data_IF_688620075635
#
_entry.id   IF_688620075635
#
_cell.length_a   1.000
_cell.length_b   1.000
_cell.length_c   1.000
_cell.angle_alpha   90.00
_cell.angle_beta   90.00
_cell.angle_gamma   90.00
#
_symmetry.space_group_name_H-M   'P 1'
#
loop_
_entity.id
_entity.type
_entity.pdbx_description
1 polymer ?
#
# COMPACT_ATOMS: atom_id res chain seq x y z
N UNK A 1 10.22 8.61 -14.35
CA UNK A 1 10.21 7.82 -13.24
C UNK A 1 11.01 8.17 -11.96
N UNK A 2 10.04 8.98 -10.82
CA UNK A 2 11.21 9.20 -9.80
C UNK A 2 11.38 7.76 -9.08
N UNK A 3 12.52 8.28 -8.77
CA UNK A 3 13.25 6.84 -7.81
C UNK A 3 13.35 7.23 -6.42
N UNK A 4 13.22 6.74 -5.64
CA UNK A 4 13.21 7.04 -3.76
C UNK A 4 13.57 6.11 -3.16
N UNK A 5 15.05 6.22 -2.08
CA UNK A 5 15.39 6.02 -1.16
C UNK A 5 15.13 5.78 -0.07
N UNK A 6 14.94 4.71 0.76
CA UNK A 6 14.64 5.03 2.29
C UNK A 6 16.18 3.97 3.05
N UNK A 7 16.75 4.42 3.36
CA UNK A 7 18.20 3.80 4.18
C UNK A 7 17.75 2.30 5.12
N UNK A 8 16.80 2.17 5.59
CA UNK A 8 16.31 1.16 5.82
C UNK A 8 15.73 0.01 4.60
N UNK A 9 15.30 0.18 4.10
CA UNK A 9 14.99 -0.32 2.77
C UNK A 9 15.94 -1.25 1.82
N UNK A 10 16.89 0.10 1.87
CA UNK A 10 18.32 -0.55 1.21
C UNK A 10 18.35 -0.33 -0.30
N UNK A 11 17.54 0.01 -0.82
CA UNK A 11 17.07 -0.22 -2.23
C UNK A 11 16.08 1.08 -3.18
N UNK A 12 16.70 1.65 -4.34
CA UNK A 12 15.96 2.47 -4.72
C UNK A 12 14.46 2.04 -5.00
N UNK A 13 13.33 2.31 -5.02
CA UNK A 13 11.91 2.18 -5.51
C UNK A 13 11.31 3.08 -6.26
N UNK A 14 10.21 3.26 -7.27
CA UNK A 14 9.64 4.30 -7.91
C UNK A 14 8.58 4.86 -6.94
N UNK A 15 8.94 6.01 -7.01
CA UNK A 15 7.80 6.91 -6.42
C UNK A 15 6.27 6.67 -6.40
N UNK A 16 5.96 6.01 -7.42
CA UNK A 16 4.83 5.35 -7.69
C UNK A 16 5.25 3.86 -8.09
N UNK A 17 4.44 3.53 -6.99
CA UNK A 17 4.06 1.90 -7.32
C UNK A 17 3.01 1.56 -7.45
N UNK A 18 2.96 0.10 -7.30
CA UNK A 18 1.79 -0.85 -8.26
C UNK A 18 0.71 -1.40 -7.31
N UNK A 19 -0.35 -0.84 -6.87
CA UNK A 19 -1.16 -1.51 -5.48
C UNK A 19 -2.06 -2.79 -6.20
N UNK A 20 -1.82 -3.75 -5.80
CA UNK A 20 -2.68 -5.20 -6.22
C UNK A 20 -3.78 -6.02 -5.52
N UNK A 21 -3.90 -4.83 -5.01
CA UNK A 21 -5.32 -5.55 -4.10
C UNK A 21 -7.24 -6.02 -4.68
N UNK A 22 -6.70 -5.00 -5.93
CA UNK A 22 -7.86 -4.98 -6.82
C UNK A 22 -7.79 -6.12 -7.56
N UNK A 23 -6.84 -6.93 -7.95
CA UNK A 23 -6.42 -7.78 -8.88
C UNK A 23 -6.78 -9.62 -8.92
N UNK A 24 -7.18 -9.52 -7.59
CA UNK A 24 -7.88 -10.77 -7.07
C UNK A 24 -8.99 -10.92 -6.69
N UNK A 25 -10.38 -11.45 -7.18
CA UNK A 25 -11.44 -11.69 -6.22
C UNK A 25 -12.78 -10.79 -6.68
N UNK A 26 -12.52 -9.75 -7.23
CA UNK A 26 -13.16 -8.80 -7.88
C UNK A 26 -14.29 -9.30 -9.41
N UNK A 27 -15.37 -8.95 -9.24
CA UNK A 27 -16.59 -10.19 -10.24
C UNK A 27 -16.67 -9.73 -11.37
N UNK A 28 -15.82 -8.14 -11.74
CA UNK A 28 -15.48 -7.62 -13.01
C UNK A 28 -13.88 -7.23 -13.59
N UNK A 29 -12.98 -8.59 -12.91
CA UNK A 29 -11.59 -7.98 -13.71
C UNK A 29 -11.08 -9.17 -14.89
N UNK A 30 -11.37 -8.64 -15.90
CA UNK A 30 -10.38 -8.73 -16.90
C UNK A 30 -9.10 -8.97 -17.01
N UNK A 31 -8.80 -10.03 -16.92
CA UNK A 31 -7.37 -10.36 -16.87
C UNK A 31 -6.32 -10.58 -17.98
N UNK A 32 -7.34 -10.48 -18.75
CA UNK A 32 -6.32 -9.54 -20.36
C UNK A 32 -5.99 -8.25 -20.12
N UNK A 33 -6.74 -7.47 -19.45
CA UNK A 33 -6.65 -5.92 -19.55
C UNK A 33 -5.63 -5.70 -17.99
N UNK A 34 -5.96 -6.62 -17.14
CA UNK A 34 -4.63 -6.64 -16.12
C UNK A 34 -3.18 -6.61 -16.25
N UNK A 35 -3.24 -7.84 -17.30
CA UNK A 35 -2.21 -8.46 -17.61
C UNK A 35 -1.31 -6.97 -18.16
N UNK A 36 -2.00 -6.41 -19.32
CA UNK A 36 -1.79 -5.56 -20.07
C UNK A 36 -1.77 -3.77 -19.63
N UNK A 37 -1.93 -3.77 -18.41
CA UNK A 37 -1.80 -2.83 -17.33
C UNK A 37 -0.38 -2.94 -16.27
N UNK A 38 -0.46 -4.26 -16.14
CA UNK A 38 0.81 -4.25 -15.54
C UNK A 38 1.91 -4.32 -16.31
N UNK A 39 1.92 -4.66 -17.29
CA UNK A 39 3.71 -4.76 -18.87
C UNK A 39 3.44 -3.25 -19.33
N UNK A 40 2.53 -2.14 -19.29
CA UNK A 40 2.73 -0.81 -18.96
C UNK A 40 3.43 -0.21 -18.22
N UNK A 41 3.13 -0.91 -16.44
CA UNK A 41 3.51 -0.03 -15.49
C UNK A 41 4.82 -0.63 -15.45
N UNK A 42 5.36 -1.35 -15.96
CA UNK A 42 6.77 -2.17 -15.67
C UNK A 42 7.34 -1.11 -16.96
N UNK A 43 6.71 -1.21 -18.15
CA UNK A 43 7.42 -0.40 -19.48
C UNK A 43 8.34 0.89 -19.00
N UNK A 44 6.70 1.86 -18.24
CA UNK A 44 6.44 3.09 -17.15
C UNK A 44 7.85 3.20 -16.36
N UNK A 45 8.64 1.94 -15.85
CA UNK A 45 9.20 2.21 -15.40
C UNK A 45 9.09 1.83 -13.68
N UNK A 46 7.90 1.39 -13.49
CA UNK A 46 7.33 1.68 -12.28
C UNK A 46 8.05 -0.36 -12.06
N UNK A 47 8.72 -0.15 -10.44
CA UNK A 47 9.60 -1.07 -10.03
C UNK A 47 8.90 -1.62 -8.82
N UNK A 48 8.22 -0.95 -7.95
CA UNK A 48 7.52 -1.18 -6.66
C UNK A 48 6.22 -2.05 -6.93
N UNK A 49 6.10 -3.32 -6.31
CA UNK A 49 4.68 -3.83 -6.37
C UNK A 49 3.90 -4.49 -5.17
N UNK A 50 3.03 -3.96 -4.47
CA UNK A 50 3.00 -4.55 -3.54
C UNK A 50 1.51 -5.32 -3.04
N UNK A 51 1.54 -6.39 -3.09
CA UNK A 51 0.50 -7.51 -3.55
C UNK A 51 0.38 -7.91 -1.63
N UNK A 52 -0.42 -9.26 -1.24
CA UNK A 52 -0.72 -9.49 -0.07
C UNK A 52 -0.87 -10.78 -0.29
N UNK A 53 -1.02 -12.39 0.50
CA UNK A 53 -1.14 -13.40 0.75
C UNK A 53 -3.29 -13.41 0.96
N UNK A 54 -3.54 -12.58 1.63
CA UNK A 54 -5.22 -12.26 1.64
C UNK A 54 -5.86 -11.67 0.31
N UNK A 55 -4.92 -11.69 -0.37
CA UNK A 55 -5.36 -10.83 -1.69
C UNK A 55 -5.98 -11.98 -2.58
N UNK A 56 -6.89 -12.78 -2.35
CA UNK A 56 -7.61 -13.72 -3.66
C UNK A 56 -6.66 -14.95 -3.01
N UNK A 57 -6.30 -15.22 -1.44
CA UNK A 57 -5.42 -16.47 -1.02
C UNK A 57 -4.33 -16.84 -1.39
N UNK A 58 -3.68 -15.98 -2.01
CA UNK A 58 -2.32 -16.04 -2.53
C UNK A 58 -2.54 -15.91 -4.40
N UNK A 59 -3.81 -15.74 -4.95
CA UNK A 59 -3.76 -15.61 -6.56
C UNK A 59 -2.93 -14.15 -6.96
N UNK A 60 -3.48 -13.09 -6.31
CA UNK A 60 -2.85 -11.83 -6.45
C UNK A 60 -1.15 -11.70 -6.68
N UNK A 61 -0.28 -12.65 -5.56
CA UNK A 61 0.71 -13.04 -5.41
C UNK A 61 1.41 -13.60 -7.03
N UNK A 62 0.21 -14.65 -6.91
CA UNK A 62 0.61 -16.04 -8.46
C UNK A 62 0.59 -14.90 -9.68
N UNK A 63 -0.17 -14.20 -9.79
CA UNK A 63 -0.36 -12.80 -11.03
C UNK A 63 1.04 -12.04 -10.60
N UNK A 64 1.73 -11.14 -9.55
CA UNK A 64 3.13 -11.13 -9.54
C UNK A 64 4.00 -11.80 -10.02
N UNK A 65 4.10 -13.02 -9.65
CA UNK A 65 5.33 -13.96 -9.87
C UNK A 65 5.04 -13.84 -11.32
N UNK A 66 4.04 -14.22 -11.90
CA UNK A 66 4.02 -14.24 -13.62
C UNK A 66 4.63 -13.21 -14.20
N UNK A 67 4.22 -11.67 -13.35
CA UNK A 67 5.18 -10.60 -13.87
C UNK A 67 6.22 -10.25 -14.38
N UNK A 68 6.52 -10.91 -12.83
CA UNK A 68 8.21 -11.31 -12.56
C UNK A 68 9.15 -11.94 -13.75
N UNK A 69 8.85 -13.33 -14.32
CA UNK A 69 8.77 -14.20 -15.13
C UNK A 69 8.99 -13.96 -16.72
N UNK A 70 8.27 -12.66 -17.06
CA UNK A 70 8.07 -11.98 -18.13
C UNK A 70 9.05 -11.19 -18.61
N UNK A 71 9.70 -10.71 -17.62
CA UNK A 71 9.94 -9.36 -17.68
C UNK A 71 11.87 -9.39 -17.06
N UNK A 72 12.93 -8.49 -17.42
CA UNK A 72 14.27 -9.13 -17.47
C UNK A 72 14.52 -7.82 -16.01
N UNK A 73 13.02 -6.78 -15.53
CA UNK A 73 13.29 -5.61 -15.19
C UNK A 73 13.54 -5.85 -13.75
N UNK A 74 14.22 -5.29 -12.88
CA UNK A 74 14.40 -5.59 -11.50
C UNK A 74 12.91 -4.73 -10.89
N UNK A 75 11.97 -5.96 -10.52
CA UNK A 75 11.06 -5.65 -9.69
C UNK A 75 11.07 -5.97 -8.05
N UNK A 76 10.74 -4.76 -7.65
CA UNK A 76 10.72 -5.05 -6.35
C UNK A 76 9.47 -5.43 -5.35
N UNK A 77 9.53 -6.43 -4.66
CA UNK A 77 8.10 -7.24 -4.39
C UNK A 77 8.01 -7.36 -2.78
N UNK A 78 6.61 -6.79 -2.76
CA UNK A 78 6.13 -6.70 -1.69
C UNK A 78 5.13 -7.27 -1.24
N UNK A 79 4.98 -8.42 -0.33
CA UNK A 79 3.95 -8.80 0.59
C UNK A 79 3.27 -8.91 1.80
N UNK A 80 2.34 -9.99 2.03
CA UNK A 80 1.69 -9.46 3.56
C UNK A 80 1.36 -10.66 4.35
N UNK A 81 1.94 -10.84 5.59
CA UNK A 81 1.09 -11.89 5.91
C UNK A 81 0.37 -11.68 7.04
N UNK A 82 -1.43 -12.51 6.71
CA UNK A 82 -2.51 -12.12 6.95
C UNK A 82 -2.62 -12.62 8.38
N UNK A 83 -2.92 -11.54 9.02
CA UNK A 83 -3.52 -12.45 11.07
C UNK A 83 -3.94 -13.36 10.80
N UNK A 84 -3.44 -14.48 11.62
CA UNK A 84 -3.46 -15.68 11.78
C UNK A 84 -5.60 -16.06 12.38
N UNK A 85 -5.99 -14.98 13.09
CA UNK A 85 -7.32 -14.79 13.09
C UNK A 85 -8.29 -14.31 12.43
N UNK A 86 -7.29 -13.90 11.08
CA UNK A 86 -8.69 -13.43 9.68
C UNK A 86 -9.26 -12.45 10.13
N UNK A 87 -9.09 -11.34 10.89
CA UNK A 87 -9.92 -10.04 11.55
C UNK A 87 -8.91 -9.17 11.12
N UNK A 88 -9.61 -8.19 10.89
CA UNK A 88 -9.10 -6.72 9.96
C UNK A 88 -10.04 -5.28 10.13
N UNK A 89 -9.40 -4.56 10.69
CA UNK A 89 -8.41 -4.57 11.38
C UNK A 89 -7.82 -5.21 12.38
N UNK A 90 -7.04 -5.17 13.02
CA UNK A 90 -6.65 -5.59 14.62
C UNK A 90 -7.29 -4.61 15.17
N UNK A 91 -8.21 -5.67 16.29
CA UNK A 91 -8.93 -5.14 17.98
C UNK A 91 -7.42 -4.64 18.54
N UNK A 92 -7.82 -3.08 18.89
CA UNK A 92 -6.55 -2.63 20.58
C UNK A 92 -6.17 -3.91 21.46
N UNK A 93 -7.28 -4.61 21.88
CA UNK A 93 -7.07 -6.15 22.86
C UNK A 93 -6.79 -7.21 22.05
N UNK A 94 -6.47 -7.52 20.94
CA UNK A 94 -6.02 -8.54 20.26
C UNK A 94 -4.26 -8.62 20.49
N UNK A 95 -4.12 -10.07 21.26
CA UNK A 95 -2.80 -10.48 21.42
C UNK A 95 -2.13 -11.14 20.21
N UNK A 96 -0.83 -10.78 20.69
CA UNK A 96 0.37 -11.24 19.00
C UNK A 96 0.07 -12.67 18.72
N UNK A 97 -0.12 -13.60 19.41
CA UNK A 97 -0.15 -15.25 19.60
C UNK A 97 -1.30 -15.44 18.66
N UNK A 98 -2.37 -15.24 18.61
CA UNK A 98 -3.67 -14.62 18.27
C UNK A 98 -3.62 -14.39 16.33
N UNK A 99 -2.88 -13.34 16.38
CA UNK A 99 -2.76 -12.83 14.98
C UNK A 99 -1.35 -13.06 14.40
N UNK A 100 0.20 -13.28 14.84
CA UNK A 100 1.82 -13.48 14.61
C UNK A 100 2.23 -14.53 15.25
N UNK A 101 1.70 -15.91 15.27
CA UNK A 101 2.76 -16.77 16.33
C UNK A 101 3.39 -16.67 15.55
N UNK A 102 4.86 -17.19 15.83
CA UNK A 102 6.20 -17.44 15.19
C UNK A 102 6.37 -18.16 14.25
N UNK A 103 5.43 -19.44 13.92
CA UNK A 103 4.95 -20.37 13.13
C UNK A 103 4.39 -19.93 11.89
N UNK A 104 3.34 -19.05 12.45
CA UNK A 104 2.02 -18.63 11.26
C UNK A 104 2.93 -17.31 10.58
N UNK A 105 4.09 -16.76 11.03
CA UNK A 105 4.61 -16.03 10.31
C UNK A 105 6.06 -16.43 9.42
N UNK A 106 6.41 -17.59 9.56
CA UNK A 106 6.94 -18.54 8.69
C UNK A 106 6.42 -18.71 7.79
N UNK A 107 5.37 -19.89 7.88
CA UNK A 107 4.43 -20.76 7.32
C UNK A 107 4.20 -19.60 5.98
N UNK A 108 3.79 -18.23 6.28
CA UNK A 108 2.70 -17.54 5.41
C UNK A 108 4.21 -16.68 4.62
N UNK A 109 4.92 -16.46 5.18
CA UNK A 109 6.29 -15.77 4.24
C UNK A 109 6.92 -17.03 3.17
N UNK A 110 7.01 -18.36 3.62
CA UNK A 110 7.18 -19.71 2.54
C UNK A 110 6.21 -19.73 1.57
N UNK A 111 4.89 -19.72 1.75
CA UNK A 111 3.99 -20.03 1.35
C UNK A 111 3.27 -18.26 -0.09
N UNK A 112 3.89 -17.16 0.37
CA UNK A 112 3.86 -16.26 -0.71
C UNK A 112 5.27 -16.49 -1.26
N UNK A 113 6.19 -16.96 -0.80
CA UNK A 113 7.44 -17.42 -1.97
C UNK A 113 7.04 -18.51 -2.74
N UNK A 114 6.69 -19.49 -2.60
CA UNK A 114 5.76 -20.28 -3.07
C UNK A 114 4.94 -19.85 -4.48
N UNK A 115 3.76 -18.92 -3.70
CA UNK A 115 2.96 -17.93 -4.80
C UNK A 115 3.52 -17.29 -5.80
N UNK A 116 4.85 -16.76 -5.14
CA UNK A 116 5.77 -15.44 -6.03
C UNK A 116 6.41 -16.77 -7.60
N UNK A 117 6.75 -17.71 -6.73
CA UNK A 117 8.18 -18.33 -7.04
C UNK A 117 9.18 -17.60 -7.29
N UNK A 118 9.14 -16.92 -5.72
CA UNK A 118 10.83 -16.56 -5.62
C UNK A 118 11.81 -17.16 -4.61
N UNK A 119 13.01 -17.33 -4.66
CA UNK A 119 13.77 -17.68 -3.57
C UNK A 119 13.80 -16.64 -2.16
N UNK A 120 13.60 -15.49 -1.94
CA UNK A 120 13.29 -14.49 -1.33
C UNK A 120 12.59 -13.15 -1.56
N UNK A 121 11.77 -12.91 -0.80
CA UNK A 121 11.10 -11.27 -1.03
C UNK A 121 12.04 -9.74 -0.79
N UNK A 122 11.80 -8.91 -1.11
CA UNK A 122 12.36 -7.79 -0.94
C UNK A 122 11.87 -6.86 0.55
N UNK A 123 10.00 -6.86 0.43
CA UNK A 123 9.56 -6.89 1.61
C UNK A 123 9.17 -7.62 1.86
N UNK A 124 8.58 -8.06 3.22
CA UNK A 124 7.18 -8.78 3.94
C UNK A 124 7.22 -7.66 4.92
N UNK A 125 5.44 -7.64 4.91
CA UNK A 125 5.11 -7.10 5.98
C UNK A 125 3.70 -7.90 6.89
N UNK A 126 3.40 -7.33 8.24
CA UNK A 126 2.07 -8.07 9.18
C UNK A 126 1.52 -7.01 8.43
N UNK A 127 0.37 -7.53 7.86
CA UNK A 127 -1.07 -6.91 7.26
C UNK A 127 -1.71 -6.29 8.22
N UNK A 128 -2.01 -6.13 9.56
CA UNK A 128 -2.18 -5.38 10.62
C UNK A 128 -1.06 -5.37 11.94
N UNK A 129 -1.39 -4.64 12.67
CA UNK A 129 -0.08 -4.05 13.80
C UNK A 129 -1.12 -3.82 15.15
N UNK A 130 -0.55 -3.64 15.88
CA UNK A 130 -0.64 -3.04 17.21
C UNK A 130 0.59 -3.17 18.14
N UNK A 131 0.48 -1.39 18.27
CA UNK A 131 1.93 -1.23 18.97
C UNK A 131 2.21 -1.38 20.18
N UNK A 132 1.11 -2.27 20.97
CA UNK A 132 1.29 -2.91 22.16
C UNK A 132 2.04 -4.32 21.49
N UNK A 133 2.58 -4.99 20.54
CA UNK A 133 3.34 -5.83 20.22
C UNK A 133 4.75 -5.63 19.78
N UNK A 134 4.92 -4.44 20.00
CA UNK A 134 6.62 -3.67 19.62
C UNK A 134 7.46 -4.23 20.23
N UNK A 135 7.67 -4.49 21.24
CA UNK A 135 8.63 -5.26 22.21
C UNK A 135 8.48 -6.70 22.29
N UNK A 136 7.69 -6.94 21.81
CA UNK A 136 7.71 -8.50 21.57
C UNK A 136 8.61 -9.22 21.12
N UNK A 137 9.44 -10.46 22.25
CA UNK A 137 10.40 -11.00 21.40
C UNK A 137 10.12 -11.93 20.18
N UNK A 138 9.20 -12.53 20.25
CA UNK A 138 8.36 -13.31 19.99
C UNK A 138 8.69 -13.23 17.56
N UNK A 139 8.26 -12.05 17.70
CA UNK A 139 8.04 -11.75 16.00
C UNK A 139 9.26 -11.42 15.51
N UNK A 140 10.30 -10.14 16.74
CA UNK A 140 11.79 -9.95 16.45
C UNK A 140 12.53 -11.32 16.36
N UNK A 141 12.57 -12.19 16.65
CA UNK A 141 12.89 -13.42 16.56
C UNK A 141 12.80 -14.25 15.45
N UNK A 142 11.04 -14.09 15.31
CA UNK A 142 10.92 -15.03 13.89
C UNK A 142 11.36 -13.76 12.40
N UNK A 143 11.52 -13.20 12.62
CA UNK A 143 12.24 -12.15 11.46
C UNK A 143 13.43 -12.41 11.27
N UNK A 144 14.01 -12.04 12.61
CA UNK A 144 15.42 -12.43 12.50
C UNK A 144 16.17 -13.54 11.56
N UNK A 145 15.44 -14.61 11.85
CA UNK A 145 15.93 -15.85 11.83
C UNK A 145 14.98 -16.12 9.82
N UNK A 146 13.98 -15.08 9.95
CA UNK A 146 13.62 -15.13 8.63
C UNK A 146 14.45 -14.51 7.43
N UNK A 147 15.12 -13.38 7.70
CA UNK A 147 16.45 -12.73 7.48
C UNK A 147 17.64 -13.58 7.32
N UNK A 148 17.89 -14.06 8.41
CA UNK A 148 19.54 -14.80 8.70
C UNK A 148 19.27 -15.83 7.86
N UNK A 149 17.82 -16.60 7.37
CA UNK A 149 17.15 -17.93 6.05
C UNK A 149 17.44 -17.12 5.26
N UNK A 150 17.97 -15.98 4.49
CA UNK A 150 17.65 -15.14 2.96
C UNK A 150 16.39 -15.40 2.08
N UNK A 151 15.13 -15.71 3.50
CA UNK A 151 13.66 -15.54 2.72
C UNK A 151 13.01 -14.15 2.67
N UNK A 152 13.83 -13.26 3.45
CA UNK A 152 12.76 -11.71 3.19
C UNK A 152 14.32 -10.95 3.28
N UNK A 153 14.03 -9.75 2.63
CA UNK A 153 15.17 -8.76 2.77
C UNK A 153 14.33 -7.44 3.46
N UNK A 154 13.88 -6.88 3.82
CA UNK A 154 13.07 -6.44 4.86
C UNK A 154 11.79 -6.42 5.23
N UNK A 155 11.38 -6.06 6.53
CA UNK A 155 10.25 -5.98 7.51
C UNK A 155 9.74 -5.20 7.60
N UNK A 156 8.27 -5.14 7.35
CA UNK A 156 7.00 -3.68 7.54
C UNK A 156 5.95 -4.28 8.33
N UNK A 157 5.02 -3.20 8.53
CA UNK A 157 4.26 -3.26 8.82
C UNK A 157 3.35 -2.25 8.10
N UNK A 158 1.97 -3.00 8.50
CA UNK A 158 0.04 -2.16 7.47
C UNK A 158 -0.38 -1.83 8.64
N UNK A 159 -0.25 -0.75 8.63
CA UNK A 159 -1.15 0.18 10.17
C UNK A 159 -2.64 -0.18 10.22
N UNK A 160 -3.25 0.38 11.45
CA UNK A 160 -4.68 0.30 11.12
C UNK A 160 -5.45 1.90 10.09
N UNK A 161 -6.47 1.52 9.53
CA UNK A 161 -7.33 3.04 9.11
C UNK A 161 -6.94 4.33 10.57
N UNK A 162 -7.11 5.32 9.96
CA UNK A 162 -7.12 6.26 11.49
C UNK A 162 -6.64 6.17 12.63
N UNK A 163 -5.12 5.01 12.52
CA UNK A 163 -4.39 4.91 13.39
C UNK A 163 -2.63 5.12 13.42
N UNK A 164 -2.63 6.33 12.16
CA UNK A 164 -0.91 6.60 12.15
C UNK A 164 -0.10 5.97 13.43
N UNK A 165 -0.55 6.95 14.78
CA UNK A 165 0.32 6.91 15.80
C UNK A 165 0.39 5.40 15.94
N UNK A 166 -0.29 4.13 15.97
CA UNK A 166 -0.48 2.77 16.22
C UNK A 166 0.99 1.90 15.14
N UNK A 167 2.17 2.58 15.16
CA UNK A 167 3.19 2.18 14.83
C UNK A 167 4.80 2.22 15.46
N UNK A 168 4.31 3.42 16.13
CA UNK A 168 5.49 4.80 16.96
C UNK A 168 6.63 4.01 17.22
N UNK A 169 5.95 3.15 18.00
CA UNK A 169 6.93 2.31 18.88
C UNK A 169 7.82 1.02 18.57
N UNK A 170 6.71 0.48 17.93
CA UNK A 170 7.39 -0.23 16.49
C UNK A 170 8.77 0.31 16.02
N UNK A 171 8.35 1.05 15.38
CA UNK A 171 9.37 2.13 14.48
C UNK A 171 10.71 2.86 15.56
N UNK A 172 10.37 2.70 17.16
CA UNK A 172 11.35 3.04 17.70
C UNK A 172 12.20 2.12 18.02
N UNK A 173 12.01 0.93 17.92
CA UNK A 173 12.31 -0.52 18.21
C UNK A 173 13.66 -0.66 17.26
N UNK A 174 13.68 0.28 16.06
CA UNK A 174 14.47 0.23 14.74
C UNK A 174 14.52 -0.97 14.30
N UNK A 175 13.83 -2.11 14.31
CA UNK A 175 13.54 -3.14 13.64
C UNK A 175 12.73 -3.43 12.42
N UNK A 176 11.74 -2.43 12.32
CA UNK A 176 10.82 -1.95 11.04
C UNK A 176 11.33 -1.09 9.98
N UNK A 177 11.30 -1.77 8.84
CA UNK A 177 12.28 -1.36 7.93
C UNK A 177 11.52 -0.67 6.56
N UNK A 178 9.85 -1.05 6.95
CA UNK A 178 9.01 0.10 6.20
C UNK A 178 7.77 -0.17 6.81
N UNK A 179 6.66 1.40 7.01
CA UNK A 179 5.73 1.43 7.16
C UNK A 179 4.79 1.51 6.17
N UNK A 180 3.37 0.54 5.66
CA UNK A 180 2.32 0.85 5.08
C UNK A 180 1.23 1.82 5.53
N UNK A 181 1.02 3.01 5.63
CA UNK A 181 -0.41 3.57 6.04
C UNK A 181 -1.20 4.43 4.76
N UNK A 182 -2.57 4.37 5.60
CA UNK A 182 -3.32 5.72 4.75
C UNK A 182 -2.96 6.60 5.14
N UNK A 183 -2.92 7.53 3.32
CA UNK A 183 -2.50 9.13 3.64
C UNK A 183 -2.92 9.23 2.20
N UNK A 184 -3.94 10.23 2.15
CA UNK A 184 -4.23 11.32 0.75
C UNK A 184 -4.46 12.68 1.52
N UNK A 185 -5.56 13.38 0.64
CA UNK A 185 -5.59 14.48 0.52
C UNK A 185 -7.19 14.87 2.06
N UNK A 186 -7.68 14.00 2.56
CA UNK A 186 -8.41 13.66 3.88
C UNK A 186 -8.21 13.25 4.74
N UNK A 187 -6.77 12.39 4.36
CA UNK A 187 -6.35 11.56 5.86
C UNK A 187 -4.76 11.88 5.92
N UNK A 188 -4.34 13.12 6.58
CA UNK A 188 -3.02 13.88 6.22
C UNK A 188 -2.07 13.71 7.85
N UNK A 189 -3.24 12.96 9.29
CA UNK A 189 -2.62 12.74 10.18
C UNK A 189 -1.51 12.19 10.58
N UNK A 190 -0.59 11.27 9.28
CA UNK A 190 0.90 10.91 9.88
C UNK A 190 1.60 11.82 9.52
N UNK A 191 1.32 12.82 8.86
CA UNK A 191 2.55 14.47 9.11
C UNK A 191 2.83 14.76 10.53
N UNK A 192 1.99 14.41 11.24
CA UNK A 192 2.09 15.01 12.74
C UNK A 192 3.27 13.94 13.90
N UNK A 193 3.28 12.80 13.33
CA UNK A 193 4.49 12.04 14.00
C UNK A 193 5.08 11.11 13.38
N UNK A 194 4.17 10.39 12.39
CA UNK A 194 5.03 9.26 11.82
C UNK A 194 5.50 9.25 10.80
N UNK A 195 5.70 10.29 9.79
CA UNK A 195 6.55 10.61 9.24
C UNK A 195 7.64 10.98 9.25
N UNK A 196 7.85 12.28 10.55
CA UNK A 196 9.25 13.07 11.19
C UNK A 196 10.00 11.60 11.83
N UNK A 197 9.35 10.79 12.33
CA UNK A 197 10.03 9.57 12.65
C UNK A 197 10.29 8.96 12.00
N UNK A 198 9.65 8.46 10.83
CA UNK A 198 10.34 7.52 9.48
C UNK A 198 11.43 7.92 8.71
N UNK A 199 11.32 9.45 9.07
CA UNK A 199 12.66 9.69 8.18
C UNK A 199 13.46 9.79 9.18
N UNK A 200 13.59 10.24 10.54
CA UNK A 200 14.41 10.15 11.44
C UNK A 200 15.07 8.87 11.59
N UNK A 201 14.47 7.57 11.27
CA UNK A 201 15.01 6.24 11.85
C UNK A 201 15.24 5.56 10.15
N UNK A 202 14.81 6.22 9.23
CA UNK A 202 15.56 5.99 8.14
C UNK A 202 14.30 5.04 7.12
N UNK A 203 13.16 4.83 7.74
CA UNK A 203 12.28 3.61 7.37
C UNK A 203 11.05 4.29 6.52
N UNK A 204 11.08 3.09 5.44
CA UNK A 204 10.45 3.69 3.85
C UNK A 204 8.67 3.89 4.28
N UNK A 205 8.18 4.68 3.91
CA UNK A 205 6.88 4.88 4.04
C UNK A 205 6.20 4.61 2.55
N UNK A 206 5.14 3.89 2.90
CA UNK A 206 4.52 3.31 1.55
C UNK A 206 3.02 3.86 1.81
N UNK A 207 2.48 4.78 0.85
CA UNK A 207 1.29 5.35 0.82
C UNK A 207 0.76 4.92 0.29
N UNK A 208 -0.78 3.98 1.13
CA UNK A 208 -2.37 3.27 0.26
C UNK A 208 -3.05 4.20 0.41
N UNK A 209 -4.05 3.94 -0.34
CA UNK A 209 -5.46 4.63 -0.40
C UNK A 209 -5.36 5.89 -1.21
N UNK A 210 -4.47 6.44 -2.11
CA UNK A 210 -4.27 8.07 -2.61
C UNK A 210 -5.58 8.46 -3.22
N UNK A 211 -6.68 7.60 -3.55
CA UNK A 211 -7.98 8.04 -3.94
C UNK A 211 -8.74 7.99 -2.97
N UNK A 212 -8.65 8.03 -1.23
CA UNK A 212 -9.92 7.45 -0.51
C UNK A 212 -11.18 6.64 -1.34
N UNK A 213 -10.37 5.44 -0.82
CA UNK A 213 -11.61 4.32 -1.43
C UNK A 213 -12.05 4.62 -3.29
N UNK A 214 -11.76 5.35 -3.52
CA UNK A 214 -11.99 5.40 -5.27
C UNK A 214 -12.69 6.86 -5.07
N UNK A 215 -12.96 7.82 -4.12
CA UNK A 215 -13.94 8.84 -4.28
C UNK A 215 -13.13 10.11 -4.82
N UNK A 216 -11.93 10.22 -4.66
CA UNK A 216 -11.30 11.13 -5.66
C UNK A 216 -10.71 10.74 -6.67
N UNK A 217 -11.33 9.24 -7.51
CA UNK A 217 -11.24 9.03 -8.85
C UNK A 217 -11.74 9.97 -9.99
N UNK A 218 -13.08 10.69 -9.50
CA UNK A 218 -13.55 11.28 -10.38
C UNK A 218 -14.58 10.52 -10.39
N UNK A 219 -15.14 9.30 -9.68
CA UNK A 219 -16.33 8.59 -10.04
C UNK A 219 -17.76 8.15 -8.98
N UNK A 220 -17.04 8.93 -7.65
CA UNK A 220 -18.27 9.28 -6.57
C UNK A 220 -19.09 10.07 -7.02
N UNK A 221 -20.45 9.49 -6.71
CA UNK A 221 -21.64 11.14 -7.00
C UNK A 221 -22.43 10.51 -5.73
N UNK A 222 -23.21 11.41 -5.39
CA UNK A 222 -24.31 11.60 -4.11
C UNK A 222 -25.18 10.49 -4.48
N UNK A 223 -25.67 9.94 -5.70
CA UNK A 223 -26.68 9.12 -5.95
C UNK A 223 -25.99 7.55 -5.99
N UNK A 224 -24.32 7.52 -6.03
CA UNK A 224 -24.22 6.34 -6.28
C UNK A 224 -24.23 5.13 -5.32
N UNK A 225 -24.57 3.94 -5.69
CA UNK A 225 -24.85 2.91 -4.96
C UNK A 225 -23.92 1.63 -5.11
N UNK A 226 -22.71 1.27 -4.22
CA UNK A 226 -22.45 0.23 -4.60
C UNK A 226 -22.91 -1.27 -4.40
N UNK A 227 -22.40 -2.21 -4.96
CA UNK A 227 -22.85 -3.81 -4.82
C UNK A 227 -23.06 -3.82 -3.31
N UNK A 228 -23.81 -5.04 -3.33
CA UNK A 228 -23.55 -6.19 -1.91
C UNK A 228 -22.30 -6.77 -1.97
N UNK A 229 -22.04 -6.46 -0.45
CA UNK A 229 -20.14 -7.36 -0.32
C UNK A 229 -19.56 -6.59 -0.67
N UNK A 230 -19.83 -5.52 -1.39
CA UNK A 230 -18.50 -3.92 -1.27
C UNK A 230 -18.43 -3.42 -0.33
N UNK A 231 -17.45 -3.37 0.79
CA UNK A 231 -16.97 -2.87 1.24
C UNK A 231 -17.29 -1.25 1.39
N UNK A 232 -17.38 -0.88 0.21
CA UNK A 232 -17.74 1.02 0.01
C UNK A 232 -19.29 1.14 0.39
N UNK A 233 -19.75 0.38 0.39
CA UNK A 233 -21.47 0.23 1.01
C UNK A 233 -21.39 0.66 2.12
N UNK A 234 -20.40 0.54 3.21
CA UNK A 234 -20.51 0.69 4.60
C UNK A 234 -19.41 1.83 4.73
N UNK A 235 -18.39 1.65 4.04
CA UNK A 235 -17.61 3.48 3.93
C UNK A 235 -18.52 4.33 3.16
N UNK A 236 -19.25 4.32 2.08
CA UNK A 236 -19.78 5.34 1.78
C UNK A 236 -21.34 5.18 2.27
N UNK A 237 -21.52 5.11 3.57
CA UNK A 237 -23.38 5.47 4.20
C UNK A 237 -23.41 7.04 3.73
N UNK A 238 -24.75 6.78 3.73
CA UNK A 238 -25.32 8.13 3.10
C UNK A 238 -24.98 9.42 3.85
N UNK A 239 -24.36 9.66 5.21
CA UNK A 239 -23.81 10.64 5.81
C UNK A 239 -22.38 10.72 5.58
N UNK A 240 -21.21 9.79 5.40
CA UNK A 240 -20.17 9.82 5.31
C UNK A 240 -19.95 10.11 3.80
N UNK A 241 -20.86 9.41 2.56
CA UNK A 241 -21.19 10.11 1.30
C UNK A 241 -21.11 11.50 1.10
N UNK A 242 -22.53 11.91 1.51
CA UNK A 242 -22.48 13.48 1.18
C UNK A 242 -21.68 14.22 2.07
N UNK A 243 -20.62 13.90 3.03
CA UNK A 243 -19.92 15.16 3.65
C UNK A 243 -18.33 14.69 2.61
N UNK A 244 -18.23 13.35 2.23
CA UNK A 244 -17.08 13.41 0.94
C UNK A 244 -17.56 14.56 0.05
N UNK A 245 -18.55 13.99 -0.52
CA UNK A 245 -19.00 15.20 -1.75
C UNK A 245 -19.09 16.62 -1.56
N UNK A 246 -18.85 16.87 -0.68
CA UNK A 246 -19.23 18.57 -0.05
C UNK A 246 -17.66 18.94 0.02
N UNK A 247 -16.37 18.04 0.53
CA UNK A 247 -15.45 17.78 0.57
C UNK A 247 -14.71 18.20 -1.18
N UNK A 248 -15.03 17.46 -1.93
CA UNK A 248 -14.78 16.98 -3.25
C UNK A 248 -15.04 18.30 -4.18
N UNK A 249 -16.75 18.70 -3.94
CA UNK A 249 -17.11 20.20 -4.61
C UNK A 249 -16.57 21.67 -4.50
N UNK A 250 -15.88 21.41 -3.14
CA UNK A 250 -14.90 22.16 -2.54
C UNK A 250 -13.53 22.38 -3.08
N UNK A 251 -12.88 21.33 -3.54
CA UNK A 251 -11.65 20.82 -3.96
C UNK A 251 -11.67 21.26 -5.37
N UNK A 252 -12.67 20.53 -5.93
CA UNK A 252 -13.04 20.67 -7.61
C UNK A 252 -12.95 22.46 -7.87
N UNK A 253 -13.34 23.61 -6.97
CA UNK A 253 -13.43 24.91 -7.53
C UNK A 253 -12.00 25.47 -7.46
N UNK A 254 -11.39 24.88 -6.67
CA UNK A 254 -9.40 25.13 -6.83
C UNK A 254 -8.78 24.79 -7.60
N UNK A 255 -9.10 23.85 -7.97
CA UNK A 255 -8.24 22.82 -8.79
C UNK A 255 -7.81 24.20 -10.66
N UNK A 256 -6.63 23.48 -10.47
CA UNK A 256 -5.88 24.57 -11.60
C UNK A 256 -6.86 24.45 -13.05
N UNK A 257 -6.92 25.65 -14.29
CA UNK A 257 -7.75 24.67 -15.10
C UNK A 257 -6.47 24.00 -15.87
N UNK A 258 -7.72 22.36 -16.77
CA UNK A 258 -7.00 21.70 -17.08
C UNK A 258 -6.88 20.19 -15.94
N UNK A 259 -6.33 20.70 -14.50
CA UNK A 259 -6.02 19.48 -13.53
C UNK A 259 -7.37 18.99 -13.77
N UNK A 260 -7.30 17.44 -13.58
CA UNK A 260 -8.53 17.03 -12.81
C UNK A 260 -8.12 16.34 -11.11
N UNK A 261 -9.51 15.75 -10.90
CA UNK A 261 -8.90 15.47 -9.40
C UNK A 261 -8.58 14.10 -9.14
N UNK A 262 -8.15 13.17 -9.92
CA UNK A 262 -7.40 11.62 -9.60
C UNK A 262 -5.59 12.82 -9.42
N UNK A 263 -5.25 13.19 -10.43
CA UNK A 263 -4.02 13.72 -10.90
C UNK A 263 -3.96 14.67 -9.66
N UNK A 264 -4.72 15.25 -9.38
CA UNK A 264 -4.05 16.61 -7.89
C UNK A 264 -4.72 15.47 -6.80
N UNK A 265 -4.83 14.72 -6.65
CA UNK A 265 -5.01 13.88 -5.32
C UNK A 265 -3.87 12.99 -5.34
N UNK A 266 -3.29 12.42 -6.45
CA UNK A 266 -1.99 11.54 -6.67
C UNK A 266 -0.50 12.48 -6.57
N UNK A 267 -1.13 13.63 -7.56
CA UNK A 267 0.32 14.67 -6.86
C UNK A 267 0.46 15.09 -5.61
N UNK A 268 -0.89 15.21 -4.53
CA UNK A 268 -0.89 15.52 -3.32
C UNK A 268 0.23 14.57 -2.59
N UNK A 269 0.35 13.20 -2.52
CA UNK A 269 0.97 12.19 -1.94
C UNK A 269 2.18 12.55 -2.62
N UNK A 270 2.72 12.44 -3.98
CA UNK A 270 4.15 12.56 -4.61
C UNK A 270 4.63 13.97 -4.44
N UNK A 271 3.65 14.77 -3.82
CA UNK A 271 4.57 16.58 -3.05
C UNK A 271 4.99 16.18 -1.89
N UNK A 272 4.89 15.13 -1.50
CA UNK A 272 5.56 15.29 0.32
C UNK A 272 6.72 14.38 0.08
N UNK A 273 7.63 14.64 0.36
CA UNK A 273 9.19 13.89 0.37
C UNK A 273 9.79 12.42 1.30
N UNK A 274 8.55 12.66 1.97
CA UNK A 274 8.81 11.73 3.83
C UNK A 274 7.88 10.43 2.65
N UNK A 275 7.15 10.33 1.90
CA UNK A 275 6.66 9.14 1.31
C UNK A 275 7.79 8.84 0.30
N UNK A 276 8.07 7.66 0.65
CA UNK A 276 8.67 6.77 -0.36
C UNK A 276 8.07 5.99 -1.71
N UNK A 277 6.91 5.81 -1.54
CA UNK A 277 5.98 5.35 -2.80
C UNK A 277 4.87 5.22 -2.44
N UNK A 278 3.64 5.83 -3.53
CA UNK A 278 2.38 5.38 -3.33
C UNK A 278 2.20 4.24 -4.09
N UNK A 279 0.92 3.45 -3.77
CA UNK A 279 0.70 2.22 -4.21
C UNK A 279 -1.07 2.62 -4.71
N UNK A 280 -1.33 3.36 -6.00
CA UNK A 280 -2.43 3.43 -6.09
C UNK A 280 -3.58 1.81 -6.93
N UNK A 281 -4.05 1.26 -7.01
CA UNK A 281 -5.11 0.55 -7.61
C UNK A 281 -4.98 0.90 -9.42
N UNK A 282 -4.47 -0.20 -10.01
CA UNK A 282 -4.11 0.55 -11.47
C UNK A 282 -4.65 -1.21 -12.71
N UNK A 283 -5.86 -1.30 -12.51
CA UNK A 283 -6.41 -2.22 -13.33
C UNK A 283 -6.59 -2.35 -14.39
N UNK A 284 -6.38 -1.16 -14.79
CA UNK A 284 -6.67 -0.61 -16.78
C UNK A 284 -5.46 0.34 -17.10
N UNK A 285 -4.98 -0.02 -18.75
CA UNK A 285 -3.52 0.99 -19.17
C UNK A 285 -3.78 2.36 -19.07
N UNK A 286 -5.39 2.64 -18.85
CA UNK A 286 -5.86 3.84 -18.91
C UNK A 286 -5.42 4.47 -17.78
N UNK A 287 -5.49 3.50 -16.08
CA UNK A 287 -5.52 4.08 -15.30
C UNK A 287 -3.77 4.23 -15.01
N UNK A 288 -2.97 3.69 -15.23
CA UNK A 288 -1.19 3.29 -15.70
C UNK A 288 -1.13 4.36 -16.52
N UNK A 289 -1.33 4.91 -16.97
CA UNK A 289 -1.28 5.85 -17.86
C UNK A 289 -1.67 7.45 -17.16
N UNK A 290 -2.78 7.59 -16.64
CA UNK A 290 -2.89 8.41 -15.65
C UNK A 290 -2.15 9.01 -14.61
N UNK A 291 -1.75 7.73 -13.94
CA UNK A 291 -0.82 8.14 -12.86
C UNK A 291 0.87 8.18 -13.33
N UNK A 292 1.09 7.35 -14.47
CA UNK A 292 2.43 7.61 -14.76
C UNK A 292 2.69 9.46 -15.26
N UNK A 293 1.33 10.17 -16.09
CA UNK A 293 1.51 11.31 -16.39
C UNK A 293 1.10 12.39 -14.93
N UNK A 294 0.67 11.98 -14.19
CA UNK A 294 0.45 12.64 -12.67
C UNK A 294 1.76 12.86 -12.27
N UNK A 295 2.55 11.76 -12.17
CA UNK A 295 4.16 11.65 -11.10
C UNK A 295 5.32 12.41 -12.32
N UNK A 296 4.58 12.34 -13.52
CA UNK A 296 6.18 13.20 -14.34
C UNK A 296 5.47 14.97 -14.49
N UNK A 297 4.37 14.90 -14.27
CA UNK A 297 3.95 16.39 -13.89
C UNK A 297 4.20 17.53 -12.54
N UNK A 298 5.40 16.38 -11.92
CA UNK A 298 5.90 16.54 -10.97
C UNK A 298 4.71 17.04 -9.41
N UNK A 299 5.44 18.26 -8.54
CA UNK A 299 5.37 18.25 -7.38
C UNK A 299 4.39 18.96 -7.81
N UNK A 300 2.83 19.32 -6.80
CA UNK A 300 2.16 20.79 -6.46
C UNK A 300 2.55 21.62 -6.46
N UNK A 301 2.11 22.86 -6.85
CA UNK A 301 2.16 24.00 -6.21
C UNK A 301 2.08 23.93 -4.97
N UNK A 302 2.85 24.82 -4.34
CA UNK A 302 2.70 24.66 -2.54
C UNK A 302 1.84 25.68 -2.48
N UNK A 303 0.82 26.02 -2.73
CA UNK A 303 0.29 27.17 -2.76
C UNK A 303 -1.60 26.90 -2.98
N UNK A 304 -1.34 25.66 -3.51
CA UNK A 304 -2.78 24.41 -4.01
C UNK A 304 -2.61 24.09 -2.66
#
# INVERSE_FOLDING_TARGET
MELRTARRLGLPISALGYGMWGLAGWKDTDEAEVERALDEAVASGVTFFDTAFAYGEGRSEGILGRLIRRHSARLVTASKIPPKNRTWPAPSQARLDECFPPEHIREFTERSLSNLGLPRLDLMQFHVWQDAWALDERWLRAVEDLKRDGLIGSIGISLNRWEPWNGLAAIRTGAIDAVQVVYNVFDQAPEDELFPLCQKMGVAVIARVPFDEGSLAGQLTRDRVFPEGDFRRTYFNAENRAATMDRIERLEKDLPAGMTLPEMALRFVLSNRDVTTVIPGMRRVVSVRGNVAAEQAGPLDPIL
#
